data_IF_711534492785
#
_entry.id   IF_711534492785
#
_cell.length_a   1.000
_cell.length_b   1.000
_cell.length_c   1.000
_cell.angle_alpha   90.00
_cell.angle_beta   90.00
_cell.angle_gamma   90.00
#
_symmetry.space_group_name_H-M   'P 1'
#
loop_
_entity.id
_entity.type
_entity.pdbx_description
1 polymer ?
#
# COMPACT_ATOMS: atom_id res chain seq x y z
N UNK A 1 8.88 -14.16 -19.40
CA UNK A 1 9.31 -14.11 -18.39
C UNK A 1 8.95 -13.91 -16.59
N UNK A 2 7.96 -14.65 -16.60
CA UNK A 2 7.43 -14.27 -15.29
C UNK A 2 8.23 -14.40 -13.87
N UNK A 3 8.56 -13.05 -13.76
CA UNK A 3 9.29 -12.88 -12.29
C UNK A 3 8.89 -13.16 -11.22
N UNK A 4 9.57 -14.28 -10.42
CA UNK A 4 9.21 -14.95 -9.59
C UNK A 4 9.57 -13.94 -8.54
N UNK A 5 8.36 -13.23 -8.09
CA UNK A 5 8.56 -12.24 -6.88
C UNK A 5 8.39 -13.00 -5.53
N UNK A 6 9.43 -13.18 -4.80
CA UNK A 6 9.86 -13.67 -3.49
C UNK A 6 8.67 -12.67 -2.79
N UNK A 7 7.72 -12.60 -2.45
CA UNK A 7 6.81 -12.36 -1.23
C UNK A 7 6.78 -13.15 -0.43
N UNK A 8 6.29 -12.39 1.10
CA UNK A 8 6.11 -10.95 1.39
C UNK A 8 7.31 -10.43 1.09
N UNK A 9 7.56 -9.33 0.86
CA UNK A 9 8.87 -8.28 0.98
C UNK A 9 8.49 -7.08 1.00
N UNK A 10 9.38 -6.30 1.58
CA UNK A 10 9.26 -4.69 2.39
C UNK A 10 9.50 -3.74 1.27
N UNK A 11 8.46 -3.26 0.61
CA UNK A 11 8.92 -1.90 -0.35
C UNK A 11 9.15 -0.70 -0.06
N UNK A 12 9.78 -0.33 -0.54
CA UNK A 12 10.07 1.42 -0.31
C UNK A 12 8.69 2.32 -1.15
N UNK A 13 8.35 3.17 -0.70
CA UNK A 13 7.28 4.04 -1.20
C UNK A 13 7.37 4.72 -2.89
N UNK A 14 8.47 4.71 -3.02
CA UNK A 14 8.84 4.55 -4.56
C UNK A 14 7.95 3.37 -5.55
N UNK A 15 8.74 2.26 -4.93
CA UNK A 15 8.29 1.32 -5.83
C UNK A 15 6.76 0.91 -5.90
N UNK A 16 6.42 1.07 -4.73
CA UNK A 16 4.81 0.72 -3.64
C UNK A 16 3.71 1.81 -4.65
N UNK A 17 4.65 2.96 -5.17
CA UNK A 17 3.94 4.18 -5.81
C UNK A 17 3.73 4.01 -7.32
N UNK A 18 4.47 3.33 -7.56
CA UNK A 18 5.12 2.48 -9.37
C UNK A 18 4.25 1.59 -9.46
N UNK A 19 3.97 0.56 -8.59
CA UNK A 19 3.20 -0.81 -8.91
C UNK A 19 1.88 -0.18 -8.69
N UNK A 20 0.81 0.73 -7.65
CA UNK A 20 -0.25 1.03 -7.55
C UNK A 20 -0.45 2.05 -8.60
N UNK A 21 0.61 2.84 -9.74
CA UNK A 21 0.27 3.30 -10.33
C UNK A 21 -0.33 5.14 -9.91
N UNK A 22 0.27 5.23 -8.75
CA UNK A 22 -0.28 6.39 -8.41
C UNK A 22 1.39 7.29 -7.60
N UNK A 23 1.01 8.13 -7.47
CA UNK A 23 1.98 9.41 -6.82
C UNK A 23 2.83 9.06 -5.05
N UNK A 24 3.81 9.46 -5.28
CA UNK A 24 4.41 9.19 -3.81
C UNK A 24 3.74 9.88 -2.55
N UNK A 25 3.09 11.41 -3.15
CA UNK A 25 2.17 12.18 -2.51
C UNK A 25 0.68 11.95 -2.01
N UNK A 26 0.29 10.74 -3.04
CA UNK A 26 -0.57 10.24 -2.35
C UNK A 26 -0.68 9.20 -1.21
N UNK A 27 0.69 8.73 -1.51
CA UNK A 27 0.91 7.35 -0.45
C UNK A 27 1.15 8.18 0.77
N UNK A 28 1.76 9.74 0.94
CA UNK A 28 2.42 10.38 1.73
C UNK A 28 1.11 10.53 2.44
N UNK A 29 0.07 11.05 1.57
CA UNK A 29 -0.88 11.69 2.21
C UNK A 29 -1.88 10.71 3.21
N UNK A 30 -1.60 9.58 2.14
CA UNK A 30 -2.68 8.52 2.83
C UNK A 30 -2.08 7.94 4.17
N UNK A 31 -0.52 8.08 4.75
CA UNK A 31 0.20 7.78 5.58
C UNK A 31 -0.17 8.66 6.75
N UNK A 32 -0.76 10.14 6.41
CA UNK A 32 -0.94 11.11 7.19
C UNK A 32 -2.38 10.55 7.53
N UNK A 33 -3.11 10.42 6.70
CA UNK A 33 -4.65 9.43 7.45
C UNK A 33 -4.65 8.96 8.62
N UNK A 34 -3.83 7.73 8.12
CA UNK A 34 -3.77 6.56 8.54
C UNK A 34 -3.18 6.74 9.83
N UNK A 35 -1.81 7.76 10.03
CA UNK A 35 -1.55 8.16 11.85
C UNK A 35 -2.84 9.20 12.63
N UNK A 36 -3.54 9.51 11.77
CA UNK A 36 -5.04 10.48 12.00
C UNK A 36 -5.83 9.35 12.86
N UNK A 37 -6.19 8.44 11.86
CA UNK A 37 -6.85 7.39 12.32
C UNK A 37 -6.34 6.39 13.10
N UNK A 38 -5.12 6.46 13.27
CA UNK A 38 -4.70 5.34 14.57
C UNK A 38 -4.03 3.85 13.80
N UNK A 39 -4.41 3.95 12.42
CA UNK A 39 -3.92 3.08 11.50
C UNK A 39 -2.51 2.71 11.04
N UNK A 40 -2.27 1.70 10.47
CA UNK A 40 -0.92 1.08 10.01
C UNK A 40 -0.37 -0.40 10.44
N UNK A 41 0.61 -0.92 10.57
CA UNK A 41 1.21 -1.67 11.24
C UNK A 41 0.93 -2.13 12.17
N UNK A 42 -0.28 -2.92 12.96
CA UNK A 42 -0.15 -4.55 12.32
C UNK A 42 -1.76 -4.10 11.41
N UNK A 43 -2.37 -3.33 11.32
CA UNK A 43 -3.49 -3.14 10.91
C UNK A 43 -3.36 -2.29 9.21
N UNK A 44 -4.51 -2.72 8.57
CA UNK A 44 -4.26 -2.36 7.04
C UNK A 44 -4.53 -0.91 6.98
N UNK A 45 -3.72 -0.02 6.67
CA UNK A 45 -4.07 2.01 5.99
C UNK A 45 -4.98 1.62 5.08
N UNK A 46 -4.83 2.92 4.45
CA UNK A 46 -5.62 3.06 2.94
C UNK A 46 -5.08 2.35 1.77
N UNK A 47 -5.93 2.26 0.94
CA UNK A 47 -5.75 0.91 -0.34
C UNK A 47 -5.07 -0.70 0.62
N UNK A 48 -5.17 -1.07 1.73
CA UNK A 48 -5.06 -2.05 1.96
C UNK A 48 -4.03 -2.65 2.28
N UNK A 49 -3.10 -1.25 2.32
CA UNK A 49 -1.71 -0.98 2.46
C UNK A 49 -0.76 -1.30 4.29
N UNK A 50 -0.57 -2.57 3.91
CA UNK A 50 0.65 -2.43 5.75
C UNK A 50 2.00 -1.72 5.58
N UNK A 51 1.67 -0.77 6.19
CA UNK A 51 3.13 0.01 6.25
C UNK A 51 3.64 0.01 7.52
N UNK A 52 5.03 0.20 7.59
CA UNK A 52 5.97 0.41 9.17
C UNK A 52 7.15 1.20 9.03
N UNK A 53 7.34 2.00 9.76
CA UNK A 53 8.48 2.83 10.35
C UNK A 53 10.14 1.96 10.52
N UNK A 54 10.69 2.20 9.84
CA UNK A 54 12.21 1.76 10.05
C UNK A 54 13.23 2.97 10.01
N UNK A 55 12.84 3.21 11.54
CA UNK A 55 13.26 4.68 11.75
C UNK A 55 13.34 5.51 10.85
N UNK A 56 13.74 6.64 10.44
CA UNK A 56 13.30 7.78 9.01
C UNK A 56 12.65 6.99 8.04
N UNK A 57 12.89 5.70 7.85
CA UNK A 57 12.70 5.41 6.56
C UNK A 57 11.47 4.76 6.72
N UNK A 58 9.93 4.56 5.23
CA UNK A 58 8.92 4.11 5.63
C UNK A 58 8.59 2.58 4.35
N UNK A 59 8.27 1.61 5.04
CA UNK A 59 8.11 0.82 3.89
C UNK A 59 7.08 -0.24 3.87
N UNK A 60 6.97 -0.58 2.54
CA UNK A 60 4.92 -1.39 2.73
C UNK A 60 5.64 -2.84 2.33
N UNK A 61 4.72 -3.54 3.48
CA UNK A 61 4.61 -5.14 3.22
C UNK A 61 3.70 -5.23 1.81
N UNK A 62 4.17 -5.69 1.04
CA UNK A 62 3.51 -6.46 -0.51
C UNK A 62 3.33 -7.85 -0.26
N UNK A 63 2.46 -8.02 -0.24
CA UNK A 63 1.53 -9.61 -0.47
C UNK A 63 1.27 -9.80 -1.60
N UNK A 64 1.53 -11.13 -2.02
CA UNK A 64 0.41 -12.02 -3.23
C UNK A 64 -0.81 -11.24 -3.68
N UNK A 65 -1.72 -11.16 -2.27
CA UNK A 65 -2.84 -10.93 -2.25
C UNK A 65 -3.28 -9.67 -3.04
N UNK A 66 -2.73 -8.83 -2.21
CA UNK A 66 -2.53 -7.53 -2.64
C UNK A 66 -2.34 -7.04 -3.98
N UNK A 67 -1.48 -7.94 -5.13
CA UNK A 67 -0.96 -7.61 -6.84
C UNK A 67 -2.09 -8.64 -7.21
N UNK A 68 -2.56 -9.80 -7.03
CA UNK A 68 -3.64 -10.53 -7.48
C UNK A 68 -4.76 -9.75 -7.23
N UNK A 69 -5.27 -8.83 -6.23
CA UNK A 69 -6.23 -8.33 -6.30
C UNK A 69 -6.72 -7.61 -7.53
N UNK A 70 -7.52 -7.69 -8.19
CA UNK A 70 -7.86 -6.85 -10.00
C UNK A 70 -8.26 -5.35 -9.12
N UNK A 71 -7.20 -4.93 -9.74
CA UNK A 71 -7.90 -3.32 -9.49
C UNK A 71 -8.59 -2.88 -8.13
N UNK A 72 -7.98 -2.53 -7.00
CA UNK A 72 -8.51 -1.71 -6.40
C UNK A 72 -7.57 -0.39 -6.85
N UNK A 73 -7.76 -0.08 -8.25
CA UNK A 73 -6.92 0.65 -8.75
C UNK A 73 -8.13 1.93 -9.16
N UNK A 74 -8.07 2.97 -8.45
CA UNK A 74 -9.15 4.55 -8.32
C UNK A 74 -10.82 4.93 -8.76
N UNK A 75 -11.23 3.95 -9.09
CA UNK A 75 -12.78 3.88 -9.37
C UNK A 75 -13.95 2.98 -8.75
N UNK A 76 -14.45 3.59 -7.70
CA UNK A 76 -15.30 2.30 -7.38
C UNK A 76 -15.44 2.15 -5.31
N UNK A 77 -15.33 3.24 -4.93
CA UNK A 77 -16.02 3.03 -3.16
C UNK A 77 -17.45 3.86 -3.69
N UNK A 78 -18.45 2.63 -4.40
CA UNK A 78 -19.91 3.11 -4.51
C UNK A 78 -20.53 2.17 -4.30
N UNK A 79 -21.30 1.43 -3.34
CA UNK A 79 -22.72 1.21 -3.17
C UNK A 79 -22.63 -0.03 -3.15
N UNK A 80 -23.19 -0.66 -1.81
CA UNK A 80 -24.16 -1.86 -1.54
C UNK A 80 -24.36 -1.63 -0.02
N UNK A 81 -25.73 -1.51 0.65
CA UNK A 81 -26.65 -0.75 0.44
C UNK A 81 -27.43 -0.08 1.40
#
# INVERSE_FOLDING_TARGET
>A
MTSTHEYPRWLSDREVARLLGISDGTLRNWRSEDMRAGRGWPLPGRGGLLWRRFGRTVRYLITPDLLEAPGCGAEGCHARR
#
